data_IF_639265748224
#
_entry.id   IF_639265748224
#
_cell.length_a   1.000
_cell.length_b   1.000
_cell.length_c   1.000
_cell.angle_alpha   90.00
_cell.angle_beta   90.00
_cell.angle_gamma   90.00
#
_symmetry.space_group_name_H-M   'P 1'
#
loop_
_entity.id
_entity.type
_entity.pdbx_description
1 polymer ?
#
# COMPACT_ATOMS: atom_id res chain seq x y z
N UNK A 1 16.10 19.19 63.73
CA UNK A 1 15.71 18.23 62.62
C UNK A 1 16.65 18.19 61.74
N UNK A 2 18.35 17.86 61.74
CA UNK A 2 18.79 17.63 60.73
C UNK A 2 19.35 15.92 60.52
N UNK A 3 18.88 14.80 61.74
CA UNK A 3 18.87 13.71 61.72
C UNK A 3 17.85 12.96 60.17
N UNK A 4 16.29 13.55 60.16
CA UNK A 4 15.95 13.12 59.11
C UNK A 4 16.43 12.90 58.09
N UNK A 5 17.30 14.50 57.73
CA UNK A 5 17.78 14.58 56.23
C UNK A 5 18.92 13.77 55.70
N UNK A 6 19.89 13.51 56.67
CA UNK A 6 20.77 12.32 56.89
C UNK A 6 20.29 10.34 56.50
N UNK A 7 18.97 10.49 57.38
CA UNK A 7 19.12 9.06 57.24
C UNK A 7 18.15 8.92 55.81
N UNK A 8 17.83 10.10 55.03
CA UNK A 8 16.92 9.75 53.69
C UNK A 8 17.93 9.67 52.35
N UNK A 9 19.52 10.03 52.64
CA UNK A 9 19.96 10.50 51.78
C UNK A 9 21.12 9.06 52.01
N UNK A 10 21.16 8.69 53.19
CA UNK A 10 21.31 6.77 53.24
C UNK A 10 20.64 5.44 52.58
N UNK A 11 19.19 5.83 52.99
CA UNK A 11 18.51 4.89 52.41
C UNK A 11 18.61 4.98 50.52
N UNK A 12 18.79 6.38 50.27
CA UNK A 12 18.69 6.14 48.63
C UNK A 12 20.25 5.50 48.28
N UNK A 13 21.51 5.49 49.11
CA UNK A 13 22.58 4.97 49.12
C UNK A 13 22.27 3.16 48.93
N UNK A 14 21.58 2.83 49.60
CA UNK A 14 21.80 1.26 49.94
C UNK A 14 20.43 0.96 48.98
N UNK A 15 19.54 1.62 48.15
CA UNK A 15 19.05 1.40 47.19
C UNK A 15 19.15 0.90 45.92
N UNK A 16 20.23 1.49 45.62
CA UNK A 16 21.50 1.34 44.47
C UNK A 16 21.89 -0.12 44.23
N UNK A 17 20.82 -0.96 43.73
CA UNK A 17 20.66 -2.08 42.62
C UNK A 17 21.32 -1.58 41.32
N UNK A 18 22.48 -1.45 41.34
CA UNK A 18 22.54 -1.23 39.77
C UNK A 18 22.57 -1.96 38.73
N UNK A 19 21.97 -1.97 37.47
CA UNK A 19 21.63 -3.00 36.44
C UNK A 19 22.86 -3.52 36.10
N UNK A 20 23.30 -4.84 36.18
CA UNK A 20 24.47 -5.42 35.95
C UNK A 20 24.78 -5.09 34.48
N UNK A 21 26.01 -5.75 33.88
CA UNK A 21 26.47 -5.67 32.37
C UNK A 21 26.11 -6.78 31.89
N UNK A 22 25.65 -7.72 32.84
CA UNK A 22 25.32 -9.39 32.09
C UNK A 22 23.79 -9.35 31.72
N UNK A 23 23.00 -8.64 32.58
CA UNK A 23 21.78 -8.54 32.62
C UNK A 23 21.00 -8.00 31.24
N UNK A 24 22.20 -6.88 30.68
CA UNK A 24 21.85 -6.33 29.71
C UNK A 24 22.20 -7.19 28.61
N UNK A 25 23.33 -7.79 28.41
CA UNK A 25 24.28 -8.38 27.69
C UNK A 25 23.25 -9.75 26.89
N UNK A 26 21.75 -10.44 27.99
CA UNK A 26 21.27 -11.63 27.79
C UNK A 26 19.75 -10.66 27.24
N UNK A 27 20.19 -9.38 27.56
CA UNK A 27 18.53 -8.66 26.58
C UNK A 27 18.71 -8.64 25.54
N UNK A 28 19.67 -7.97 25.06
CA UNK A 28 20.40 -7.99 23.49
C UNK A 28 20.17 -9.17 22.72
N UNK A 29 20.89 -10.12 23.50
CA UNK A 29 21.00 -11.72 22.52
C UNK A 29 19.38 -12.24 22.77
N UNK A 30 18.39 -11.94 23.37
CA UNK A 30 17.20 -12.52 23.15
C UNK A 30 16.52 -11.31 22.21
N UNK A 31 17.06 -10.38 22.00
CA UNK A 31 16.34 -9.25 21.43
C UNK A 31 16.77 -9.58 20.05
N UNK A 32 18.05 -9.61 19.47
CA UNK A 32 18.55 -10.45 18.29
C UNK A 32 17.93 -11.46 17.61
N UNK A 33 18.15 -12.81 18.18
CA UNK A 33 17.28 -13.62 17.99
C UNK A 33 15.54 -13.65 17.85
N UNK A 34 15.10 -12.88 18.47
CA UNK A 34 13.57 -12.63 17.90
C UNK A 34 13.71 -11.92 16.50
N UNK A 35 14.40 -10.54 16.34
CA UNK A 35 14.27 -9.99 15.41
C UNK A 35 14.93 -10.33 14.13
N UNK A 36 15.55 -11.89 14.27
CA UNK A 36 16.37 -12.38 13.33
C UNK A 36 15.20 -13.22 12.21
N UNK A 37 13.84 -13.77 13.04
CA UNK A 37 13.12 -14.57 12.56
C UNK A 37 11.65 -13.41 12.21
N UNK A 38 11.30 -12.68 13.16
CA UNK A 38 10.17 -11.55 13.21
C UNK A 38 10.47 -10.85 11.66
N UNK A 39 11.63 -10.10 11.30
CA UNK A 39 11.75 -9.18 10.54
C UNK A 39 11.43 -10.09 9.06
N UNK A 40 11.86 -10.70 8.76
CA UNK A 40 11.10 -11.72 7.27
C UNK A 40 9.89 -12.21 7.35
N UNK A 41 9.29 -12.20 8.69
CA UNK A 41 7.68 -12.97 7.98
C UNK A 41 7.01 -11.67 8.32
N UNK A 42 7.03 -10.52 9.07
CA UNK A 42 6.33 -9.18 9.08
C UNK A 42 6.94 -8.88 7.32
N UNK A 43 7.62 -8.94 6.68
CA UNK A 43 8.19 -8.30 5.65
C UNK A 43 6.97 -8.65 4.24
N UNK A 44 6.90 -10.57 4.34
CA UNK A 44 6.14 -11.23 3.69
C UNK A 44 4.83 -10.70 3.90
N UNK A 45 4.02 -10.88 5.11
CA UNK A 45 2.78 -10.48 5.43
C UNK A 45 2.35 -9.19 4.82
N UNK A 46 3.20 -8.27 5.09
CA UNK A 46 3.30 -6.91 4.69
C UNK A 46 2.98 -6.88 3.09
N UNK A 47 3.83 -7.84 2.07
CA UNK A 47 3.77 -7.69 1.04
C UNK A 47 2.43 -8.49 0.32
N UNK A 48 1.91 -9.42 0.75
CA UNK A 48 0.65 -10.18 0.65
C UNK A 48 -0.47 -9.65 0.96
N UNK A 49 -0.71 -8.86 2.16
CA UNK A 49 -1.50 -7.62 2.30
C UNK A 49 -1.54 -6.31 1.14
N UNK A 50 -0.77 -6.06 0.55
CA UNK A 50 -0.16 -5.26 -0.19
C UNK A 50 -0.59 -5.30 -1.40
N UNK A 51 -0.06 -6.66 -2.33
CA UNK A 51 -0.76 -7.07 -3.27
C UNK A 51 -2.14 -7.81 -3.02
N UNK A 52 -3.07 -7.84 -2.13
CA UNK A 52 -4.10 -8.01 -1.85
C UNK A 52 -5.50 -6.59 -2.03
N UNK A 53 -4.46 -5.56 -1.76
CA UNK A 53 -5.12 -4.54 -2.00
C UNK A 53 -5.12 -3.78 -2.72
N UNK A 54 -3.89 -3.97 -3.51
CA UNK A 54 -3.77 -3.41 -5.06
C UNK A 54 -4.63 -4.33 -6.08
N UNK A 55 -4.87 -5.48 -5.94
CA UNK A 55 -5.75 -6.15 -6.24
C UNK A 55 -7.44 -5.83 -6.36
N UNK A 56 -7.85 -5.27 -5.08
CA UNK A 56 -9.20 -5.14 -4.50
C UNK A 56 -9.28 -3.45 -5.47
N UNK A 57 -8.47 -2.62 -5.06
CA UNK A 57 -8.43 -1.44 -5.66
C UNK A 57 -8.30 -1.54 -6.98
N UNK A 58 -7.93 -2.37 -7.53
CA UNK A 58 -7.52 -2.39 -9.27
C UNK A 58 -8.88 -2.95 -9.82
N UNK A 59 -9.95 -3.47 -9.17
CA UNK A 59 -11.21 -4.37 -9.43
C UNK A 59 -11.98 -2.80 -8.95
N UNK A 60 -11.62 -2.19 -7.92
CA UNK A 60 -12.64 -1.04 -7.90
C UNK A 60 -12.57 0.38 -9.31
N UNK A 61 -11.17 0.46 -9.20
CA UNK A 61 -10.99 1.37 -10.25
C UNK A 61 -11.21 1.11 -11.79
N UNK A 62 -11.25 -0.12 -12.09
CA UNK A 62 -11.87 -0.89 -13.78
C UNK A 62 -13.40 -0.17 -13.67
N UNK A 63 -13.92 -0.39 -12.03
CA UNK A 63 -15.98 -0.11 -12.18
C UNK A 63 -15.98 1.39 -12.35
N UNK A 64 -15.05 1.75 -11.99
CA UNK A 64 -14.96 3.55 -11.64
C UNK A 64 -14.45 4.10 -12.88
N UNK A 65 -13.41 3.36 -14.34
CA UNK A 65 -13.44 4.10 -15.49
C UNK A 65 -14.83 3.34 -16.41
N UNK A 66 -15.14 2.38 -15.98
CA UNK A 66 -16.02 1.80 -16.74
C UNK A 66 -17.64 2.99 -16.53
N UNK A 67 -17.47 3.44 -15.33
CA UNK A 67 -18.85 4.50 -15.16
C UNK A 67 -18.18 6.13 -15.97
N UNK A 68 -16.86 6.20 -15.51
CA UNK A 68 -16.35 8.01 -16.12
C UNK A 68 -16.87 7.40 -17.95
N UNK A 69 -16.38 6.38 -18.34
CA UNK A 69 -16.62 6.25 -19.83
C UNK A 69 -18.60 6.65 -20.03
N UNK A 70 -18.72 5.93 -19.42
CA UNK A 70 -20.40 5.59 -19.33
C UNK A 70 -20.72 7.19 -19.37
N UNK A 71 -20.85 8.03 -18.07
CA UNK A 71 -20.73 9.05 -17.94
C UNK A 71 -20.46 10.42 -19.31
N UNK A 72 -19.91 9.86 -20.06
CA UNK A 72 -19.11 10.69 -21.34
C UNK A 72 -19.90 11.08 -22.45
N UNK A 73 -20.09 12.42 -22.70
CA UNK A 73 -20.88 12.60 -24.11
C UNK A 73 -20.66 11.55 -25.24
N UNK A 74 -19.06 11.20 -25.26
CA UNK A 74 -18.99 10.40 -26.76
C UNK A 74 -17.95 9.13 -25.55
N UNK A 75 -18.56 8.14 -25.56
CA UNK A 75 -18.17 7.35 -24.52
C UNK A 75 -16.91 6.42 -25.66
N UNK A 76 -17.02 6.48 -27.26
CA UNK A 76 -15.92 5.92 -28.13
C UNK A 76 -14.48 6.54 -27.81
N UNK A 77 -14.57 7.58 -27.89
CA UNK A 77 -13.35 8.42 -27.86
C UNK A 77 -13.11 8.97 -26.08
N UNK A 78 -13.77 8.86 -25.13
CA UNK A 78 -13.59 9.17 -24.03
C UNK A 78 -11.85 8.82 -23.30
N UNK A 79 -11.46 9.83 -22.56
CA UNK A 79 -10.11 9.86 -23.20
C UNK A 79 -9.50 10.13 -21.32
N UNK A 80 -8.96 9.28 -20.53
CA UNK A 80 -8.66 9.00 -19.24
C UNK A 80 -7.23 9.25 -19.10
N UNK A 81 -6.39 9.98 -19.01
CA UNK A 81 -4.91 10.50 -18.91
C UNK A 81 -4.34 10.79 -17.42
N UNK A 82 -5.42 10.74 -16.13
CA UNK A 82 -4.77 10.54 -14.59
C UNK A 82 -5.78 9.89 -14.42
N UNK A 83 -5.47 9.49 -13.43
CA UNK A 83 -6.30 8.34 -12.17
C UNK A 83 -6.94 9.08 -11.35
N UNK A 84 -6.29 10.54 -11.17
CA UNK A 84 -7.42 11.46 -10.26
C UNK A 84 -8.91 11.70 -11.15
N UNK A 85 -9.11 11.63 -12.09
CA UNK A 85 -10.23 11.99 -12.83
C UNK A 85 -11.12 11.09 -12.39
N UNK A 86 -10.92 9.74 -11.66
CA UNK A 86 -11.87 8.29 -11.13
C UNK A 86 -12.28 9.05 -9.96
N UNK A 87 -11.61 9.98 -9.40
CA UNK A 87 -12.16 10.18 -7.68
C UNK A 87 -13.88 10.32 -7.45
N UNK A 88 -14.31 10.85 -8.34
CA UNK A 88 -15.69 11.15 -8.34
C UNK A 88 -16.45 9.69 -8.24
N UNK A 89 -16.58 8.59 -9.23
CA UNK A 89 -16.53 7.13 -9.98
C UNK A 89 -16.19 6.35 -8.30
N UNK A 90 -15.83 6.90 -8.02
CA UNK A 90 -15.15 5.42 -6.98
C UNK A 90 -16.30 6.01 -5.40
N UNK A 91 -16.25 4.88 -4.83
CA UNK A 91 -16.97 4.91 -3.37
C UNK A 91 -17.00 5.85 -2.47
N UNK A 92 -17.48 6.28 -1.59
CA UNK A 92 -17.54 7.67 -1.09
C UNK A 92 -16.14 8.12 0.19
N UNK A 93 -15.88 7.03 0.52
CA UNK A 93 -14.20 7.15 1.35
C UNK A 93 -13.39 7.46 0.48
N UNK A 94 -13.28 7.95 -0.78
CA UNK A 94 -12.24 8.73 -1.59
C UNK A 94 -12.42 9.93 -1.57
N UNK A 95 -13.30 10.84 -0.74
CA UNK A 95 -13.64 11.89 -1.43
C UNK A 95 -13.34 13.27 -0.42
N UNK A 96 -11.89 12.99 0.00
CA UNK A 96 -11.32 13.68 0.71
C UNK A 96 -9.72 14.12 0.30
N UNK A 97 -9.57 13.62 -1.16
CA UNK A 97 -8.46 13.85 -1.53
C UNK A 97 -8.78 14.21 -2.89
N UNK A 98 -8.29 15.99 -3.11
CA UNK A 98 -7.78 16.23 -4.53
C UNK A 98 -6.91 15.60 -5.28
N UNK A 99 -6.32 14.45 -4.51
CA UNK A 99 -5.22 13.03 -5.18
C UNK A 99 -5.70 11.96 -4.93
N UNK A 100 -6.43 11.36 -5.70
CA UNK A 100 -6.54 9.80 -5.36
C UNK A 100 -5.64 8.77 -5.16
N UNK A 101 -4.63 9.94 -6.52
CA UNK A 101 -3.34 8.77 -6.72
C UNK A 101 -2.59 8.46 -5.14
N UNK A 102 -2.66 9.56 -4.28
CA UNK A 102 -2.21 9.70 -2.92
C UNK A 102 -2.84 8.39 -1.91
N UNK A 103 -4.43 8.25 -1.97
CA UNK A 103 -5.11 7.00 -1.27
C UNK A 103 -4.83 5.62 -2.12
N UNK A 104 -4.48 5.45 -2.94
CA UNK A 104 -4.43 4.17 -3.50
C UNK A 104 -3.09 3.68 -3.09
N UNK A 105 -2.97 2.27 -3.34
CA UNK A 105 -1.49 1.45 -3.10
C UNK A 105 -0.49 2.31 -3.68
N UNK A 106 0.60 2.12 -3.00
CA UNK A 106 1.67 2.37 -3.86
C UNK A 106 3.17 1.58 -3.76
N UNK A 107 4.11 0.95 -4.72
CA UNK A 107 4.97 0.42 -4.59
C UNK A 107 6.41 1.48 -4.21
N UNK A 108 6.47 1.56 -2.97
CA UNK A 108 7.40 2.48 -2.38
C UNK A 108 7.24 3.54 -2.20
N UNK A 109 7.65 4.44 -3.20
CA UNK A 109 6.88 6.17 -3.69
C UNK A 109 6.48 6.23 -4.74
N UNK A 110 6.19 5.05 -5.41
CA UNK A 110 5.56 4.95 -6.31
C UNK A 110 4.12 4.65 -6.78
N UNK A 111 3.76 5.47 -7.41
CA UNK A 111 1.98 4.76 -7.61
C UNK A 111 1.63 3.49 -8.21
N UNK A 112 1.08 2.20 -7.16
CA UNK A 112 0.88 1.04 -8.01
C UNK A 112 -0.20 1.26 -9.14
N UNK A 113 -1.08 2.40 -9.56
CA UNK A 113 -2.17 2.18 -10.05
C UNK A 113 -1.82 3.58 -11.29
N UNK A 114 -1.96 3.21 -12.77
CA UNK A 114 -1.42 4.33 -13.65
C UNK A 114 -2.40 3.95 -14.78
N UNK A 115 -2.44 5.16 -15.22
CA UNK A 115 -3.16 5.26 -16.67
C UNK A 115 -2.47 5.30 -17.66
N UNK A 116 -2.24 4.16 -18.42
CA UNK A 116 -1.27 4.27 -19.80
C UNK A 116 -1.88 3.60 -21.82
N UNK A 117 -1.90 5.04 -22.03
CA UNK A 117 -2.33 4.88 -23.61
C UNK A 117 -3.86 4.07 -23.68
N UNK A 118 -4.76 4.09 -22.58
CA UNK A 118 -5.92 3.86 -22.58
C UNK A 118 -6.46 2.65 -21.77
N UNK A 119 -5.20 2.03 -20.74
CA UNK A 119 -5.13 1.45 -20.34
C UNK A 119 -5.43 1.58 -18.85
N UNK A 120 -5.73 0.92 -18.01
CA UNK A 120 -5.68 0.87 -16.28
C UNK A 120 -4.58 -0.23 -15.98
N UNK A 121 -3.64 -0.11 -15.84
CA UNK A 121 -2.37 -0.90 -15.58
C UNK A 121 -1.77 -0.50 -13.58
N UNK A 122 -2.13 -1.79 -13.12
CA UNK A 122 -2.23 -2.11 -12.01
C UNK A 122 -0.49 -2.63 -11.41
N UNK A 123 0.31 -2.67 -10.70
CA UNK A 123 1.84 -3.38 -10.48
C UNK A 123 1.98 -3.50 -8.83
N UNK A 124 2.31 -4.70 -8.69
CA UNK A 124 2.81 -5.05 -7.02
C UNK A 124 4.30 -5.59 -7.43
N UNK A 125 5.04 -4.66 -7.12
CA UNK A 125 6.30 -4.65 -6.78
C UNK A 125 7.00 -5.39 -5.00
N UNK A 126 7.37 -6.65 -4.73
CA UNK A 126 7.58 -7.04 -3.42
C UNK A 126 8.43 -5.64 -2.84
N UNK A 127 8.50 -6.12 -1.63
CA UNK A 127 9.26 -4.72 -0.69
C UNK A 127 10.68 -4.88 -1.35
N UNK A 128 11.23 -4.10 -1.32
CA UNK A 128 12.86 -4.07 -1.77
C UNK A 128 13.26 -4.52 -3.10
N UNK A 129 12.62 -4.51 -3.95
CA UNK A 129 12.63 -5.61 -5.32
C UNK A 129 12.15 -4.53 -6.26
N UNK A 130 12.29 -5.25 -7.82
CA UNK A 130 11.95 -4.63 -9.16
C UNK A 130 10.55 -5.44 -9.55
N UNK A 131 10.55 -4.69 -10.73
CA UNK A 131 9.35 -5.48 -11.65
C UNK A 131 10.63 -6.81 -12.47
N UNK A 132 11.57 -7.31 -12.10
CA UNK A 132 11.98 -8.83 -12.36
C UNK A 132 12.23 -9.23 -11.47
N UNK A 133 11.20 -9.57 -10.17
CA UNK A 133 10.68 -10.27 -9.28
C UNK A 133 9.96 -11.42 -10.13
N UNK A 134 9.89 -12.92 -9.35
CA UNK A 134 9.13 -13.85 -9.79
C UNK A 134 8.12 -13.79 -9.00
N UNK A 135 8.03 -13.04 -8.13
CA UNK A 135 6.57 -12.47 -7.24
C UNK A 135 5.74 -11.46 -7.94
N UNK A 136 6.61 -10.24 -8.59
CA UNK A 136 6.21 -9.49 -9.40
C UNK A 136 4.57 -9.64 -10.14
N UNK A 137 3.48 -8.66 -9.50
CA UNK A 137 2.32 -8.87 -10.63
C UNK A 137 1.87 -7.86 -11.11
N UNK A 138 1.22 -7.94 -12.38
CA UNK A 138 0.35 -6.88 -13.37
C UNK A 138 -0.61 -7.42 -13.42
N UNK A 139 -1.87 -6.30 -13.43
CA UNK A 139 -2.79 -6.50 -13.86
C UNK A 139 -3.60 -4.95 -15.09
N UNK A 140 -3.93 -5.44 -16.04
CA UNK A 140 -4.12 -4.21 -16.99
C UNK A 140 -5.74 -4.57 -17.41
N UNK A 141 -5.78 -3.23 -17.67
CA UNK A 141 -7.42 -3.67 -18.09
C UNK A 141 -7.85 -2.49 -19.17
N UNK A 142 -7.87 -2.97 -20.02
CA UNK A 142 -7.63 -1.91 -21.59
C UNK A 142 -9.41 -1.93 -21.94
N UNK A 143 -9.97 -0.52 -21.71
CA UNK A 143 -11.43 -0.08 -21.98
C UNK A 143 -11.63 0.36 -23.72
N UNK A 144 -10.37 0.50 -24.44
CA UNK A 144 -10.46 0.88 -25.62
C UNK A 144 -9.93 -0.35 -26.24
N UNK A 145 -9.79 -1.53 -26.29
CA UNK A 145 -9.84 -2.69 -26.50
C UNK A 145 -11.34 -3.24 -27.01
N UNK A 146 -12.46 -2.87 -25.72
CA UNK A 146 -13.37 -3.21 -25.98
C UNK A 146 -14.70 -2.74 -26.44
N UNK A 147 -14.14 -1.48 -26.91
CA UNK A 147 -15.51 -1.07 -27.97
C UNK A 147 -15.14 -0.98 -29.34
N UNK A 148 -13.91 -2.09 -29.96
CA UNK A 148 -13.79 -2.65 -31.40
C UNK A 148 -14.62 -4.06 -31.17
N UNK A 149 -14.95 -4.67 -29.83
CA UNK A 149 -15.39 -5.77 -30.00
C UNK A 149 -17.18 -6.04 -30.34
N UNK A 150 -17.84 -4.57 -29.62
CA UNK A 150 -19.29 -4.43 -29.70
C UNK A 150 -19.96 -4.34 -31.79
N UNK A 151 -18.49 -3.17 -32.14
CA UNK A 151 -19.00 -2.94 -33.53
C UNK A 151 -18.75 -3.93 -34.92
N UNK A 152 -18.86 -5.56 -34.68
CA UNK A 152 -18.45 -6.62 -35.58
C UNK A 152 -19.56 -7.58 -35.54
N UNK A 153 -20.88 -7.39 -34.49
CA UNK A 153 -21.75 -8.27 -34.57
C UNK A 153 -23.16 -7.42 -34.68
N UNK A 154 -22.98 -6.91 -36.03
CA UNK A 154 -24.36 -5.90 -36.32
C UNK A 154 -24.32 -5.98 -37.52
N UNK A 155 -24.34 -7.20 -38.60
CA UNK A 155 -24.43 -7.54 -40.39
C UNK A 155 -24.84 -8.77 -40.41
N UNK A 156 -26.14 -9.08 -39.99
CA UNK A 156 -27.11 -10.35 -40.59
C UNK A 156 -28.22 -8.83 -41.49
N UNK A 157 -27.78 -9.28 -42.73
CA UNK A 157 -29.52 -9.02 -44.34
C UNK A 157 -28.85 -10.42 -44.48
#
# INVERSE_FOLDING_TARGET
>A
MLNKLQKFRQDLKKKGKGFTLVELIVVIIIIAIIAAVAIPAITGFQDNARKSRIQSEHRELVSAVQSFIGSQDDPENATLTDINQLAPYISKNAKQESDLASALAKNDKNPAHKIDGGKLVSEFIPAGKNNSDPNYKKWTYDWKAQTTATAAQGGHN
#
